data_IF_324715397650
#
_entry.id   IF_324715397650
#
_cell.length_a   1.000
_cell.length_b   1.000
_cell.length_c   1.000
_cell.angle_alpha   90.00
_cell.angle_beta   90.00
_cell.angle_gamma   90.00
#
_symmetry.space_group_name_H-M   'P 1'
#
loop_
_entity.id
_entity.type
_entity.pdbx_description
1 polymer ?
#
# COMPACT_ATOMS: atom_id res chain seq x y z
N UNK A 1 -12.39 -16.98 5.79
CA UNK A 1 -11.41 -15.97 5.90
C UNK A 1 -10.20 -16.39 4.82
N UNK A 2 -10.33 -15.09 4.43
CA UNK A 2 -9.00 -15.22 2.86
C UNK A 2 -7.90 -15.91 3.69
N UNK A 3 -7.63 -17.16 3.06
CA UNK A 3 -6.88 -17.79 2.80
C UNK A 3 -4.97 -17.17 1.96
N UNK A 4 -4.16 -16.77 3.37
CA UNK A 4 -3.07 -16.10 3.47
C UNK A 4 -1.85 -16.82 2.18
N UNK A 5 -2.22 -16.13 0.88
CA UNK A 5 -1.36 -16.52 0.09
C UNK A 5 -0.02 -15.41 0.31
N UNK A 6 1.35 -16.62 0.42
CA UNK A 6 2.45 -16.18 0.05
C UNK A 6 2.69 -14.63 -0.58
N UNK A 7 2.12 -14.50 -0.96
CA UNK A 7 2.29 -13.33 -2.32
C UNK A 7 1.64 -12.22 -2.11
N UNK A 8 0.70 -12.31 -0.73
CA UNK A 8 -0.23 -10.96 -0.51
C UNK A 8 0.38 -10.42 1.12
N UNK A 9 0.27 -9.43 1.20
CA UNK A 9 0.51 -8.45 2.09
C UNK A 9 -0.64 -7.56 2.78
N UNK A 10 -1.13 -7.85 3.84
CA UNK A 10 -2.40 -7.38 4.53
C UNK A 10 -2.17 -5.94 5.51
N UNK A 11 -3.04 -5.16 5.11
CA UNK A 11 -2.63 -4.27 5.78
C UNK A 11 -4.46 -3.88 6.66
N UNK A 12 -4.25 -3.19 8.10
CA UNK A 12 -5.46 -2.68 8.64
C UNK A 12 -5.42 -1.43 8.78
N UNK A 13 -6.48 -0.56 8.07
CA UNK A 13 -6.78 1.00 8.39
C UNK A 13 -7.74 1.42 9.07
N UNK A 14 -8.46 2.24 9.66
CA UNK A 14 -9.22 2.75 10.26
C UNK A 14 -9.66 3.84 9.77
N UNK A 15 -11.06 3.74 9.14
CA UNK A 15 -11.66 5.18 7.89
C UNK A 15 -12.82 5.95 8.31
N UNK A 16 -13.54 6.99 8.44
CA UNK A 16 -14.58 7.04 8.61
C UNK A 16 -15.97 6.33 8.69
N UNK A 17 -15.70 5.84 7.54
CA UNK A 17 -16.47 4.69 7.43
C UNK A 17 -16.00 2.82 7.87
N UNK A 18 -15.52 2.70 8.63
CA UNK A 18 -15.25 1.46 9.48
C UNK A 18 -13.69 1.31 9.02
N UNK A 19 -13.69 0.10 9.39
CA UNK A 19 -12.12 -0.94 9.12
C UNK A 19 -11.81 -1.28 7.78
N UNK A 20 -11.08 -0.86 6.95
CA UNK A 20 -10.53 -1.59 6.24
C UNK A 20 -9.63 -2.44 6.11
N UNK A 21 -9.89 -3.49 5.29
CA UNK A 21 -8.33 -4.49 4.96
C UNK A 21 -8.16 -4.55 3.54
N UNK A 22 -6.78 -4.43 3.51
CA UNK A 22 -6.11 -4.30 2.33
C UNK A 22 -5.15 -5.02 2.16
N UNK A 23 -5.47 -5.66 0.99
CA UNK A 23 -4.49 -7.04 0.31
C UNK A 23 -3.86 -6.51 -0.96
N UNK A 24 -2.43 -6.00 -0.71
CA UNK A 24 -1.32 -5.86 -1.55
C UNK A 24 -1.33 -7.17 -2.36
N UNK A 25 -1.44 -7.32 -3.86
CA UNK A 25 -0.53 -8.45 -4.52
C UNK A 25 0.54 -8.02 -4.56
N UNK A 26 1.91 -8.95 -4.28
CA UNK A 26 2.99 -8.86 -4.92
C UNK A 26 3.30 -9.51 -5.97
N UNK A 27 4.44 -9.52 -6.90
CA UNK A 27 4.54 -10.58 -7.95
C UNK A 27 5.39 -12.00 -7.69
N UNK A 28 5.36 -12.66 -8.29
CA UNK A 28 5.74 -13.97 -8.18
C UNK A 28 7.52 -13.88 -8.35
N UNK A 29 7.73 -13.21 -8.90
CA UNK A 29 9.42 -13.16 -9.60
C UNK A 29 9.65 -12.51 -8.64
N UNK A 30 11.67 -12.53 -8.67
CA UNK A 30 12.31 -11.89 -8.13
C UNK A 30 12.25 -10.60 -8.16
N UNK A 31 11.63 -9.66 -8.87
CA UNK A 31 11.82 -8.23 -8.95
C UNK A 31 10.30 -8.05 -7.42
N UNK A 32 9.54 -8.72 -6.57
CA UNK A 32 8.81 -8.18 -5.72
C UNK A 32 7.95 -7.21 -5.91
N UNK A 33 7.74 -7.03 -7.30
CA UNK A 33 6.92 -5.79 -7.43
C UNK A 33 5.69 -5.67 -7.55
N UNK A 34 4.82 -4.50 -6.41
CA UNK A 34 3.37 -4.43 -6.76
C UNK A 34 2.52 -4.78 -7.57
N UNK A 35 1.66 -5.92 -7.84
CA UNK A 35 0.52 -5.79 -9.13
C UNK A 35 -1.07 -5.69 -9.07
N UNK A 36 -0.89 -4.27 -7.59
CA UNK A 36 -1.98 -4.16 -7.64
C UNK A 36 -2.66 -4.18 -6.08
N UNK A 37 -4.34 -3.97 -5.63
CA UNK A 37 -4.58 -4.15 -4.92
C UNK A 37 -6.04 -4.33 -4.68
N UNK A 38 -6.68 -4.47 -3.34
CA UNK A 38 -7.33 -5.28 -3.00
C UNK A 38 -8.29 -4.91 -1.97
N UNK A 39 -9.27 -3.75 -1.73
CA UNK A 39 -9.84 -3.30 -0.24
C UNK A 39 -11.06 -3.98 -0.11
N UNK A 40 -10.92 -4.20 1.67
CA UNK A 40 -12.08 -4.55 1.81
C UNK A 40 -12.82 -4.24 3.58
N UNK A 41 -13.98 -3.33 3.24
CA UNK A 41 -14.47 -2.79 4.50
C UNK A 41 -15.58 -4.01 5.03
N UNK A 42 -15.19 -3.58 6.77
CA UNK A 42 -15.63 -4.34 7.59
C UNK A 42 -17.20 -4.32 7.63
N UNK A 43 -18.23 -5.08 7.24
CA UNK A 43 -19.63 -3.95 7.82
C UNK A 43 -20.19 -4.12 9.21
N UNK A 44 -20.52 -2.98 9.39
CA UNK A 44 -20.71 -2.55 11.19
C UNK A 44 -21.71 -3.48 11.20
N UNK A 45 -22.03 -4.77 12.39
CA UNK A 45 -22.87 -5.41 12.94
C UNK A 45 -22.83 -6.73 12.30
N UNK A 46 -21.85 -7.04 11.45
CA UNK A 46 -21.64 -8.29 10.47
C UNK A 46 -20.44 -8.54 11.07
N UNK A 47 -19.75 -10.37 11.03
CA UNK A 47 -18.68 -10.52 10.89
C UNK A 47 -18.12 -10.73 9.09
N UNK A 48 -18.12 -9.97 7.87
CA UNK A 48 -18.47 -10.06 7.00
C UNK A 48 -17.47 -8.76 6.77
N UNK A 49 -16.39 -9.07 5.46
CA UNK A 49 -16.04 -7.77 4.56
C UNK A 49 -16.18 -7.65 3.53
N UNK A 50 -16.64 -6.80 2.88
CA UNK A 50 -17.04 -6.76 1.73
C UNK A 50 -15.79 -5.93 0.67
N UNK A 51 -16.06 -6.38 -0.63
CA UNK A 51 -14.81 -6.05 -1.24
C UNK A 51 -15.65 -4.14 -1.77
N UNK A 52 -14.41 -3.25 -1.75
CA UNK A 52 -14.91 -1.84 -2.42
C UNK A 52 -13.86 -1.23 -3.19
N UNK A 53 -14.12 -0.92 -4.51
CA UNK A 53 -13.14 -0.83 -5.31
C UNK A 53 -13.01 1.31 -5.22
N UNK A 54 -13.89 2.08 -4.20
CA UNK A 54 -13.51 3.46 -4.21
C UNK A 54 -13.46 3.78 -2.70
N UNK A 55 -12.64 4.57 -2.18
CA UNK A 55 -12.20 5.34 -1.54
C UNK A 55 -12.70 6.44 -0.84
N UNK A 56 -13.84 6.70 -1.60
CA UNK A 56 -14.26 8.20 -2.15
C UNK A 56 -13.41 9.54 -1.90
N UNK A 57 -13.65 10.22 -1.47
CA UNK A 57 -12.14 11.45 -0.88
C UNK A 57 -11.40 10.90 -0.29
N UNK A 58 -11.10 9.59 -0.11
CA UNK A 58 -10.21 9.26 0.61
C UNK A 58 -8.15 8.58 -0.07
N UNK A 59 -7.50 8.80 0.58
CA UNK A 59 -6.50 8.31 0.62
C UNK A 59 -5.30 6.70 1.16
N UNK A 60 -5.10 6.12 1.15
CA UNK A 60 -4.36 4.89 2.25
C UNK A 60 -3.42 5.25 1.53
N UNK A 61 -2.39 4.86 2.51
CA UNK A 61 -0.83 4.93 2.64
C UNK A 61 -0.26 4.08 3.35
N UNK A 62 0.79 3.35 3.15
CA UNK A 62 0.61 1.84 3.25
C UNK A 62 2.33 1.58 3.15
N UNK A 63 3.29 1.24 4.24
CA UNK A 63 4.46 0.63 4.28
C UNK A 63 4.92 -0.21 5.52
N UNK A 64 5.76 -0.28 5.79
CA UNK A 64 6.42 -1.86 6.25
C UNK A 64 5.62 -1.75 7.54
N UNK A 65 5.55 -0.57 8.32
CA UNK A 65 4.64 -0.58 9.77
C UNK A 65 3.66 0.54 9.33
N UNK A 66 3.44 0.64 9.06
CA UNK A 66 2.28 1.95 8.70
C UNK A 66 0.88 1.81 7.92
N UNK A 67 -0.23 1.73 8.08
CA UNK A 67 -1.19 1.89 7.27
C UNK A 67 -2.31 2.68 7.77
N UNK A 68 -2.57 3.99 7.51
CA UNK A 68 -3.77 4.49 7.37
C UNK A 68 -4.04 5.34 6.46
N UNK A 69 -5.66 5.68 6.71
CA UNK A 69 -6.14 6.78 5.41
C UNK A 69 -6.34 8.36 5.86
N UNK A 70 -6.48 8.82 4.99
CA UNK A 70 -6.19 10.56 5.32
C UNK A 70 -6.98 10.79 4.29
N UNK A 71 -8.15 11.92 4.56
CA UNK A 71 -8.87 12.33 3.50
C UNK A 71 -8.40 13.93 2.63
N UNK A 72 -8.67 13.51 1.43
CA UNK A 72 -8.05 14.35 0.90
C UNK A 72 -8.42 16.28 0.75
N UNK A 73 -9.24 16.12 1.74
CA UNK A 73 -9.34 17.68 1.91
C UNK A 73 -8.25 18.01 3.30
N UNK A 74 -8.15 16.77 3.89
CA UNK A 74 -7.16 17.00 4.73
C UNK A 74 -5.34 17.18 4.55
N UNK A 75 -5.71 16.62 3.45
CA UNK A 75 -3.76 16.38 2.64
C UNK A 75 -4.43 16.57 1.56
N UNK A 76 -3.89 18.14 0.68
CA UNK A 76 -4.47 18.63 -0.67
C UNK A 76 -3.38 18.11 -2.07
N UNK A 77 -2.02 17.95 -1.46
CA UNK A 77 -0.81 17.11 -2.23
C UNK A 77 -1.42 16.21 -2.40
N UNK A 78 -2.29 15.27 -1.80
CA UNK A 78 -2.51 13.78 -2.32
C UNK A 78 -3.62 13.75 -3.20
N UNK A 79 -3.58 12.98 -4.17
CA UNK A 79 -4.97 12.34 -4.75
C UNK A 79 -6.08 11.26 -4.38
N UNK A 80 -7.39 12.29 -4.16
CA UNK A 80 -8.39 11.03 -3.80
C UNK A 80 -8.75 9.87 -4.71
N UNK A 81 -9.18 9.08 -3.62
CA UNK A 81 -9.11 7.23 -4.30
C UNK A 81 -8.06 6.89 -4.78
N UNK A 82 -6.55 7.28 -3.83
CA UNK A 82 -5.71 6.28 -4.44
C UNK A 82 -4.80 5.71 -3.28
N UNK A 83 -3.91 4.68 -3.27
CA UNK A 83 -2.99 4.31 -2.19
C UNK A 83 -1.97 4.45 -2.71
N UNK A 84 -1.40 5.13 -1.61
CA UNK A 84 0.34 5.32 -1.65
C UNK A 84 0.98 4.42 -1.07
N UNK A 85 2.12 3.34 -1.30
CA UNK A 85 2.36 2.33 -1.13
C UNK A 85 4.17 2.68 -1.09
N UNK A 86 5.07 2.04 -0.16
CA UNK A 86 6.33 2.09 0.03
C UNK A 86 6.81 0.80 -0.08
N UNK A 87 8.03 0.21 -0.74
CA UNK A 87 8.63 -0.78 -0.40
C UNK A 87 9.23 -1.42 1.17
N UNK A 88 8.19 -2.46 1.51
CA UNK A 88 8.35 -3.06 2.56
C UNK A 88 8.56 -4.40 2.97
N UNK A 89 9.48 -5.10 1.54
CA UNK A 89 10.00 -6.33 1.29
C UNK A 89 11.73 -6.19 2.40
N UNK A 90 11.11 -6.80 3.66
CA UNK A 90 12.89 -6.18 4.21
C UNK A 90 13.59 -7.88 3.81
N UNK A 91 12.28 -8.99 3.90
CA UNK A 91 12.66 -10.13 3.74
C UNK A 91 14.18 -10.74 2.71
N UNK A 92 13.69 -10.30 1.40
CA UNK A 92 14.70 -10.70 0.44
C UNK A 92 16.10 -10.19 0.49
N UNK A 93 16.53 -9.07 0.83
CA UNK A 93 17.64 -8.46 1.10
C UNK A 93 18.37 -8.91 2.14
N UNK A 94 18.27 -9.74 3.31
CA UNK A 94 18.60 -10.51 4.32
C UNK A 94 19.58 -11.36 3.91
N UNK A 95 19.66 -12.28 2.43
CA UNK A 95 19.75 -13.62 2.06
C UNK A 95 20.72 -13.21 0.86
N UNK A 96 20.37 -12.02 0.20
CA UNK A 96 21.25 -12.16 -1.18
C UNK A 96 22.35 -11.18 -1.14
N UNK A 97 23.42 -11.95 -0.83
CA UNK A 97 25.33 -11.34 -1.13
C UNK A 97 25.32 -11.24 -2.33
N UNK A 98 24.24 -10.56 -3.41
CA UNK A 98 24.48 -10.24 -4.61
C UNK A 98 23.92 -9.39 -5.00
N UNK A 99 25.26 -8.52 -5.73
CA UNK A 99 24.22 -7.38 -6.19
C UNK A 99 22.81 -6.82 -6.89
N UNK A 100 22.13 -7.24 -6.21
CA UNK A 100 20.65 -7.61 -7.38
C UNK A 100 20.45 -5.69 -7.19
N UNK A 101 20.27 -5.12 -7.74
CA UNK A 101 19.24 -3.43 -7.53
C UNK A 101 17.95 -3.84 -7.42
N UNK A 102 17.42 -4.22 -5.96
CA UNK A 102 16.36 -4.53 -5.27
C UNK A 102 15.31 -3.97 -6.20
N UNK A 103 15.09 -2.76 -6.95
CA UNK A 103 14.09 -2.35 -7.46
C UNK A 103 13.62 -1.30 -6.09
N UNK A 104 13.19 -0.09 -6.10
CA UNK A 104 12.26 0.62 -5.05
C UNK A 104 10.38 0.21 -5.76
N UNK A 105 10.38 -0.68 -4.82
CA UNK A 105 8.37 -0.71 -4.83
C UNK A 105 7.75 0.08 -4.36
N UNK A 106 7.85 1.20 -4.54
CA UNK A 106 6.62 2.81 -4.25
C UNK A 106 6.53 3.32 -5.21
N UNK A 107 5.68 3.85 -4.58
CA UNK A 107 4.32 4.32 -6.09
C UNK A 107 2.94 4.63 -4.94
N UNK A 108 2.28 5.34 -6.36
CA UNK A 108 0.41 5.56 -6.37
C UNK A 108 -0.22 4.32 -7.04
N UNK A 109 -0.70 3.95 -6.68
CA UNK A 109 -2.10 3.33 -7.01
C UNK A 109 -3.37 3.70 -7.15
N UNK A 110 -3.93 4.03 -8.35
CA UNK A 110 -4.88 4.83 -8.87
C UNK A 110 -6.13 3.90 -8.93
N UNK A 111 -7.09 3.65 -7.75
CA UNK A 111 -8.31 3.13 -7.87
C UNK A 111 -9.35 3.14 -9.21
N UNK A 112 -9.57 4.38 -9.64
CA UNK A 112 -10.63 4.96 -10.85
C UNK A 112 -10.04 4.04 -11.86
N UNK A 113 -8.53 3.67 -12.49
CA UNK A 113 -8.13 3.15 -13.83
C UNK A 113 -7.23 1.73 -13.67
N UNK A 114 -7.22 1.54 -12.05
CA UNK A 114 -5.99 0.26 -11.75
C UNK A 114 -4.45 0.74 -12.24
N UNK A 115 -3.92 2.02 -12.22
CA UNK A 115 -2.79 2.57 -13.03
C UNK A 115 -1.91 2.66 -11.68
N UNK A 116 -1.02 2.53 -12.22
CA UNK A 116 0.67 2.90 -11.59
C UNK A 116 1.04 4.55 -11.81
N UNK A 117 1.53 4.89 -10.59
CA UNK A 117 2.40 6.53 -10.58
C UNK A 117 3.69 6.12 -9.72
N UNK A 118 4.74 6.84 -10.22
CA UNK A 118 5.72 7.26 -9.41
C UNK A 118 5.38 7.91 -8.25
N UNK A 119 6.22 7.89 -7.09
CA UNK A 119 5.78 9.37 -6.13
C UNK A 119 7.36 9.69 -6.08
N UNK A 120 8.46 9.22 -6.52
CA UNK A 120 9.79 9.88 -6.34
C UNK A 120 10.45 9.73 -7.95
N UNK A 121 11.05 11.07 -8.27
CA UNK A 121 12.03 10.29 -9.85
C UNK A 121 13.25 9.69 -9.32
N UNK A 122 13.78 8.68 -10.22
CA UNK A 122 14.12 7.27 -10.81
C UNK A 122 15.64 7.37 -9.80
N UNK A 123 16.11 8.32 -9.45
CA UNK A 123 17.34 8.64 -8.65
C UNK A 123 16.76 8.23 -6.74
N UNK A 124 15.44 8.23 -6.50
CA UNK A 124 15.62 7.69 -5.32
C UNK A 124 15.30 5.75 -5.09
N UNK A 125 15.86 5.58 -6.24
CA UNK A 125 16.00 3.87 -6.18
C UNK A 125 16.34 3.61 -4.83
N UNK A 126 17.85 4.32 -3.88
CA UNK A 126 19.19 4.12 -3.85
C UNK A 126 18.32 4.61 -2.19
N UNK A 127 17.41 4.47 -1.80
CA UNK A 127 17.23 4.82 -0.43
C UNK A 127 17.37 3.86 0.48
N UNK A 128 18.25 3.49 0.96
CA UNK A 128 17.90 2.71 2.36
C UNK A 128 18.23 3.60 3.33
N UNK A 129 17.29 3.24 4.94
CA UNK A 129 16.67 2.47 4.62
C UNK A 129 15.22 2.87 4.05
N UNK A 130 14.37 2.03 3.45
CA UNK A 130 12.84 1.80 2.76
C UNK A 130 12.34 3.32 3.49
N UNK A 131 11.68 4.01 2.72
CA UNK A 131 10.91 5.29 3.07
C UNK A 131 9.67 4.74 3.95
N UNK A 132 9.45 5.26 4.95
CA UNK A 132 8.43 5.43 6.23
C UNK A 132 7.53 6.41 5.95
N UNK A 133 6.11 5.99 6.14
CA UNK A 133 5.09 6.90 6.35
C UNK A 133 4.74 7.65 7.90
N UNK A 134 5.21 9.28 7.59
CA UNK A 134 5.05 9.50 8.70
C UNK A 134 3.82 10.88 8.84
N UNK A 135 3.07 10.76 9.22
CA UNK A 135 2.06 11.52 10.18
C UNK A 135 1.96 12.02 11.17
N UNK A 136 2.11 13.88 10.78
CA UNK A 136 2.20 14.80 11.52
C UNK A 136 0.85 14.40 12.91
N UNK A 137 1.79 14.29 14.39
CA UNK A 137 0.33 13.83 15.18
C UNK A 137 -0.75 15.27 15.08
N UNK A 138 -1.87 14.84 15.08
CA UNK A 138 -3.12 15.92 14.94
C UNK A 138 -2.62 16.92 16.13
#
# INVERSE_FOLDING_TARGET
>A
MPIRNIHERIYLAESPSGLLLIARRIGRTADSITRGFRIFRLHEGATQWLEVCNLDNGMLFLGLNTSFWLSASDFKEGEENSIYFTDDVIAEYCIMEQELDPGNDSGVFHLEDQSFSSICDDDMKLLYPHPVWVVPNP
#
